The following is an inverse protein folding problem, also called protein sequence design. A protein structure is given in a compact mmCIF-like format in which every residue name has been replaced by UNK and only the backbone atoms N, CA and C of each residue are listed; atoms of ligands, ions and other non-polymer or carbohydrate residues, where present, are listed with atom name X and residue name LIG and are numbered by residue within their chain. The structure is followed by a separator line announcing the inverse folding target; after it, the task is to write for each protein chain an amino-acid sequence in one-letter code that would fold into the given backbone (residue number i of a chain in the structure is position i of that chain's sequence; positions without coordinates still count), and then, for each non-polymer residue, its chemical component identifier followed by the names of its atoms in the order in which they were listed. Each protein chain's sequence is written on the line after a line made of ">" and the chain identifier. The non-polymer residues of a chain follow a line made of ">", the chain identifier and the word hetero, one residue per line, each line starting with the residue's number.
data_IF_162386451214
#
_entry.id   IF_162386451214
#
_cell.length_a   1.000
_cell.length_b   1.000
_cell.length_c   1.000
_cell.angle_alpha   90.00
_cell.angle_beta   90.00
_cell.angle_gamma   90.00
#
_symmetry.space_group_name_H-M   'P 1'
#
loop_
_entity.id
_entity.type
_entity.pdbx_description
1 polymer ?
#
# COMPACT_ATOMS: atom_id res chain seq x y z
N UNK A 1 -18.21 2.83 -81.60
CA UNK A 1 -16.99 3.59 -80.66
C UNK A 1 -18.24 4.44 -79.62
N UNK A 2 -18.80 4.27 -78.56
CA UNK A 2 -19.45 4.88 -78.17
C UNK A 2 -18.40 5.56 -76.79
N UNK A 3 -18.12 7.15 -76.66
CA UNK A 3 -17.14 7.35 -75.77
C UNK A 3 -18.26 7.78 -74.82
N UNK A 4 -17.41 7.44 -73.73
CA UNK A 4 -18.23 7.43 -72.04
C UNK A 4 -17.64 8.93 -71.63
N UNK A 5 -18.52 9.65 -71.31
CA UNK A 5 -18.39 11.09 -70.78
C UNK A 5 -18.30 10.93 -69.33
N UNK A 6 -16.70 11.67 -69.03
CA UNK A 6 -16.53 11.06 -67.47
C UNK A 6 -17.65 12.58 -66.66
N UNK A 7 -18.57 11.47 -65.73
CA UNK A 7 -19.67 12.85 -64.57
C UNK A 7 -18.55 12.92 -63.58
N UNK A 8 -18.21 14.71 -63.85
CA UNK A 8 -17.33 15.02 -63.19
C UNK A 8 -18.16 15.46 -61.29
N UNK A 9 -17.40 15.03 -60.22
CA UNK A 9 -18.28 15.54 -59.23
C UNK A 9 -18.72 17.27 -59.06
N UNK A 10 -19.70 16.81 -58.71
CA UNK A 10 -20.66 18.43 -58.53
C UNK A 10 -19.41 19.17 -57.12
N UNK A 11 -19.31 20.40 -56.92
CA UNK A 11 -18.53 21.06 -55.77
C UNK A 11 -19.64 20.67 -54.41
N UNK A 12 -21.34 20.46 -54.42
CA UNK A 12 -21.53 20.16 -53.64
C UNK A 12 -20.91 18.89 -52.86
N UNK A 13 -21.36 17.87 -53.81
CA UNK A 13 -20.63 16.97 -53.30
C UNK A 13 -19.37 16.25 -52.92
N UNK A 14 -17.78 17.49 -53.64
CA UNK A 14 -16.83 17.37 -52.70
C UNK A 14 -16.93 18.18 -51.77
N UNK A 15 -17.91 19.18 -51.21
CA UNK A 15 -17.92 19.91 -49.72
C UNK A 15 -19.17 18.64 -48.94
N UNK A 16 -19.71 17.80 -49.58
CA UNK A 16 -20.39 17.07 -48.50
C UNK A 16 -19.50 15.86 -48.37
N UNK A 17 -18.58 15.54 -49.34
CA UNK A 17 -17.66 14.65 -48.48
C UNK A 17 -16.14 14.53 -48.11
N UNK A 18 -15.91 15.58 -48.19
CA UNK A 18 -15.01 16.85 -47.20
C UNK A 18 -15.32 16.64 -45.68
N UNK A 19 -16.48 17.20 -45.55
CA UNK A 19 -17.12 17.32 -44.26
C UNK A 19 -17.36 15.77 -43.41
N UNK A 20 -18.05 14.81 -44.40
CA UNK A 20 -18.23 13.38 -43.79
C UNK A 20 -17.14 13.47 -42.96
N UNK A 21 -15.94 13.37 -44.14
CA UNK A 21 -14.53 13.18 -43.85
C UNK A 21 -13.90 13.48 -42.38
N UNK A 22 -13.99 14.47 -42.40
CA UNK A 22 -13.52 15.57 -41.21
C UNK A 22 -14.19 15.06 -39.71
N UNK A 23 -15.33 14.71 -39.78
CA UNK A 23 -16.33 13.99 -38.94
C UNK A 23 -15.80 13.09 -38.39
N UNK A 24 -15.36 11.74 -39.71
CA UNK A 24 -15.23 10.52 -39.23
C UNK A 24 -13.55 10.69 -38.70
N UNK A 25 -12.79 11.69 -39.26
CA UNK A 25 -11.24 11.64 -38.64
C UNK A 25 -11.39 12.01 -36.98
N UNK A 26 -12.23 12.84 -37.16
CA UNK A 26 -12.38 13.74 -35.19
C UNK A 26 -12.74 12.59 -34.67
N UNK A 27 -13.65 11.47 -35.07
CA UNK A 27 -14.00 10.63 -34.11
C UNK A 27 -13.37 9.70 -33.93
N UNK A 28 -12.35 9.11 -34.76
CA UNK A 28 -11.40 8.05 -34.95
C UNK A 28 -10.48 8.43 -33.91
N UNK A 29 -10.06 10.16 -34.13
CA UNK A 29 -8.98 10.62 -32.59
C UNK A 29 -9.49 10.82 -31.49
N UNK A 30 -11.05 11.00 -31.57
CA UNK A 30 -11.95 10.84 -30.05
C UNK A 30 -11.16 9.44 -29.58
N UNK A 31 -11.83 8.11 -30.16
CA UNK A 31 -12.01 6.74 -30.17
C UNK A 31 -10.24 6.53 -29.74
N UNK A 32 -9.11 6.78 -30.75
CA UNK A 32 -8.32 6.30 -30.41
C UNK A 32 -7.25 6.78 -29.44
N UNK A 33 -7.81 8.22 -29.24
CA UNK A 33 -7.47 8.67 -27.52
C UNK A 33 -8.74 8.03 -26.12
N UNK A 34 -9.77 7.48 -26.31
CA UNK A 34 -10.25 6.91 -25.66
C UNK A 34 -9.43 5.36 -24.76
N UNK A 35 -9.02 4.95 -25.98
CA UNK A 35 -8.59 3.77 -25.93
C UNK A 35 -7.34 3.53 -25.38
N UNK A 36 -6.06 4.77 -26.05
CA UNK A 36 -5.29 5.27 -25.06
C UNK A 36 -5.11 5.83 -23.55
N UNK A 37 -5.70 5.99 -23.42
CA UNK A 37 -6.02 6.67 -21.93
C UNK A 37 -6.32 5.46 -21.15
N UNK A 38 -7.14 4.95 -21.76
CA UNK A 38 -7.63 3.46 -21.09
C UNK A 38 -6.75 2.02 -20.32
N UNK A 39 -5.65 2.12 -21.87
CA UNK A 39 -4.72 1.51 -22.03
C UNK A 39 -3.54 1.85 -20.59
N UNK A 40 -3.10 3.09 -20.79
CA UNK A 40 -2.55 3.35 -19.68
C UNK A 40 -3.09 4.05 -18.65
N UNK A 41 -4.35 3.76 -17.74
CA UNK A 41 -5.02 3.70 -16.78
C UNK A 41 -4.59 1.94 -16.39
N UNK A 42 -5.23 1.26 -17.00
CA UNK A 42 -4.38 -0.27 -16.99
C UNK A 42 -3.28 -0.58 -16.87
N UNK A 43 -2.43 -0.31 -17.17
CA UNK A 43 -1.29 -0.28 -17.16
C UNK A 43 -0.31 0.13 -16.06
N UNK A 44 -0.98 1.69 -15.44
CA UNK A 44 -0.73 2.40 -14.57
C UNK A 44 -0.82 1.68 -12.96
N UNK A 45 -2.46 1.12 -13.06
CA UNK A 45 -3.38 0.90 -11.65
C UNK A 45 -2.15 -0.63 -11.63
N UNK A 46 -1.64 -1.79 -12.51
CA UNK A 46 -1.01 -2.28 -11.97
C UNK A 46 0.64 -2.60 -11.53
N UNK A 47 1.35 -0.95 -11.33
CA UNK A 47 2.68 -0.68 -10.72
C UNK A 47 1.88 -0.67 -9.45
N UNK A 48 0.83 0.67 -8.94
CA UNK A 48 0.48 0.08 -7.93
C UNK A 48 0.09 -0.84 -6.97
N UNK A 49 -0.70 -2.01 -7.90
CA UNK A 49 -1.18 -3.34 -7.12
C UNK A 49 0.19 -4.44 -6.77
N UNK A 50 1.17 -3.95 -8.17
CA UNK A 50 2.43 -4.40 -7.82
C UNK A 50 2.96 -4.04 -6.33
N UNK A 51 3.20 -3.15 -6.13
CA UNK A 51 3.75 -2.57 -5.07
C UNK A 51 3.09 -2.82 -4.03
N UNK A 52 1.82 -2.50 -3.88
CA UNK A 52 0.73 -2.75 -2.79
C UNK A 52 1.19 -4.37 -2.30
N UNK A 53 1.12 -5.55 -3.43
CA UNK A 53 1.60 -7.05 -2.88
C UNK A 53 3.30 -6.97 -2.58
N UNK A 54 3.92 -6.24 -3.37
CA UNK A 54 5.22 -6.67 -2.77
C UNK A 54 5.27 -6.66 -1.49
N UNK A 55 4.60 -5.52 -1.09
CA UNK A 55 5.35 -4.93 0.69
C UNK A 55 4.52 -5.81 1.51
N UNK A 56 3.02 -6.42 1.25
CA UNK A 56 2.34 -7.26 1.76
C UNK A 56 2.95 -8.56 2.06
N UNK A 57 3.73 -8.82 0.60
CA UNK A 57 4.71 -10.09 1.02
C UNK A 57 6.20 -10.13 1.62
N UNK A 58 6.53 -8.74 2.05
CA UNK A 58 7.88 -8.12 2.97
C UNK A 58 7.21 -8.34 4.06
N UNK A 59 5.96 -7.82 4.41
CA UNK A 59 5.20 -7.68 5.81
C UNK A 59 5.27 -9.28 6.73
N UNK A 60 4.28 -9.70 5.64
CA UNK A 60 4.16 -11.65 5.78
C UNK A 60 5.57 -12.52 5.95
N UNK A 61 6.31 -12.06 5.33
CA UNK A 61 7.85 -12.31 5.36
C UNK A 61 8.53 -12.01 6.72
N UNK A 62 8.53 -11.14 7.42
CA UNK A 62 9.09 -10.77 8.47
C UNK A 62 8.07 -10.81 9.58
N UNK A 63 6.74 -10.84 9.78
CA UNK A 63 5.87 -11.71 10.22
C UNK A 63 5.95 -13.17 10.53
N UNK A 64 6.66 -13.93 9.53
CA UNK A 64 6.57 -16.05 9.60
C UNK A 64 7.95 -15.46 10.46
N UNK A 65 8.60 -14.78 10.45
CA UNK A 65 9.58 -14.82 11.88
C UNK A 65 9.69 -14.40 12.82
N UNK A 66 8.31 -13.72 13.42
CA UNK A 66 8.38 -12.84 14.10
C UNK A 66 8.03 -13.80 15.42
N UNK A 67 9.19 -13.39 16.83
CA UNK A 67 8.85 -13.78 17.99
C UNK A 67 7.59 -13.03 18.49
N UNK A 68 7.00 -13.94 18.77
CA UNK A 68 5.75 -13.86 19.39
C UNK A 68 5.49 -13.92 20.81
N UNK A 69 5.15 -12.55 21.59
CA UNK A 69 5.20 -12.30 22.67
C UNK A 69 4.66 -10.94 23.11
N UNK A 70 4.89 -9.90 24.34
CA UNK A 70 4.85 -8.86 24.63
C UNK A 70 5.29 -7.45 24.27
N UNK A 71 6.42 -7.73 23.30
CA UNK A 71 7.34 -6.89 22.94
C UNK A 71 6.45 -6.52 21.40
N UNK A 72 5.60 -7.34 21.04
CA UNK A 72 4.72 -6.68 19.98
C UNK A 72 3.87 -5.03 20.61
N UNK A 73 3.94 -4.01 19.32
CA UNK A 73 3.75 -3.31 19.37
C UNK A 73 2.05 -2.80 18.04
N UNK A 74 1.12 -2.76 18.65
CA UNK A 74 0.11 -2.55 18.09
C UNK A 74 -0.43 -1.57 18.65
N UNK A 75 -0.43 0.17 17.39
CA UNK A 75 -0.97 1.24 17.20
C UNK A 75 -2.15 1.65 16.60
N UNK A 76 -2.89 2.16 17.03
CA UNK A 76 -3.84 3.18 15.83
C UNK A 76 -4.20 4.29 16.24
N UNK A 77 -5.07 5.45 15.74
CA UNK A 77 -5.57 6.29 15.84
C UNK A 77 -7.11 5.55 15.26
N UNK A 78 -7.98 6.82 16.08
CA UNK A 78 -9.37 6.03 16.36
C UNK A 78 -10.05 6.90 15.47
N UNK A 79 -9.66 7.82 14.36
CA UNK A 79 -10.73 8.91 13.77
C UNK A 79 -9.92 8.77 12.22
N UNK A 80 -10.62 8.42 11.19
CA UNK A 80 -10.54 8.41 9.68
C UNK A 80 -9.75 7.47 9.43
N UNK A 81 -8.84 7.49 7.92
CA UNK A 81 -7.88 6.74 7.91
C UNK A 81 -6.83 5.90 8.77
N UNK A 82 -7.38 4.97 9.39
CA UNK A 82 -6.41 4.39 9.94
C UNK A 82 -4.90 4.17 9.90
N UNK A 83 -3.97 4.83 10.72
CA UNK A 83 -2.54 4.60 10.50
C UNK A 83 -1.74 3.83 11.39
N UNK A 84 -1.94 2.97 11.75
CA UNK A 84 -1.90 2.29 12.23
C UNK A 84 -0.19 1.92 12.41
N UNK A 85 0.47 1.75 13.76
CA UNK A 85 2.01 1.68 13.64
C UNK A 85 2.04 -0.25 14.02
N UNK A 86 2.70 -1.22 13.49
CA UNK A 86 2.94 -2.48 13.73
C UNK A 86 4.70 -3.10 14.08
N UNK A 87 4.61 -3.00 15.44
CA UNK A 87 6.69 -3.43 15.67
C UNK A 87 6.80 -4.38 16.61
N UNK A 88 7.34 -5.23 16.21
CA UNK A 88 7.70 -7.01 17.01
C UNK A 88 9.29 -7.86 16.28
N UNK A 89 9.49 -7.87 17.23
CA UNK A 89 11.14 -9.10 17.26
C UNK A 89 10.86 -9.61 15.69
N UNK A 90 11.71 -9.74 15.17
CA UNK A 90 11.68 -11.41 14.64
C UNK A 90 12.86 -12.02 14.53
N UNK A 91 13.36 -12.88 13.88
CA UNK A 91 14.66 -14.11 13.69
C UNK A 91 14.88 -13.17 12.33
N UNK A 92 16.10 -12.81 11.93
CA UNK A 92 16.55 -12.42 10.17
C UNK A 92 18.17 -13.11 10.39
N UNK A 93 18.36 -14.00 9.11
CA UNK A 93 19.49 -14.53 8.62
C UNK A 93 20.86 -13.34 8.68
N UNK A 94 21.80 -13.94 8.69
CA UNK A 94 23.45 -13.09 8.70
C UNK A 94 23.36 -12.17 7.68
N UNK A 95 22.76 -12.77 6.43
CA UNK A 95 23.11 -11.78 5.39
C UNK A 95 21.85 -10.51 5.07
N UNK A 96 20.76 -10.60 6.19
CA UNK A 96 19.88 -9.68 6.31
C UNK A 96 20.62 -8.49 7.31
N UNK A 97 21.29 -8.22 7.72
CA UNK A 97 21.88 -7.28 8.84
C UNK A 97 23.08 -7.14 8.21
N UNK A 98 23.65 -5.49 9.14
CA UNK A 98 25.44 -5.04 8.36
C UNK A 98 26.43 -5.81 9.44
N UNK A 99 27.15 -5.86 8.87
CA UNK A 99 28.47 -7.13 9.21
C UNK A 99 28.75 -6.37 10.48
N UNK A 100 28.62 -5.20 10.90
CA UNK A 100 29.70 -4.81 12.03
C UNK A 100 28.54 -4.43 13.31
N UNK A 101 26.95 -4.51 12.87
CA UNK A 101 26.13 -4.58 14.11
C UNK A 101 25.50 -6.15 14.28
N UNK A 102 25.89 -6.90 13.70
CA UNK A 102 25.45 -8.49 14.02
C UNK A 102 26.10 -8.81 14.91
N UNK A 103 25.07 -9.23 16.07
CA UNK A 103 25.77 -10.15 17.78
C UNK A 103 25.21 -11.28 17.57
N UNK A 104 23.84 -11.18 17.07
CA UNK A 104 22.92 -12.72 16.81
C UNK A 104 21.86 -12.62 15.52
N UNK A 105 21.06 -13.33 15.71
CA UNK A 105 19.41 -13.30 14.37
C UNK A 105 18.32 -12.36 15.32
N UNK A 106 18.22 -12.26 16.19
CA UNK A 106 16.94 -11.68 16.80
C UNK A 106 17.17 -9.94 16.87
N UNK A 107 16.30 -9.20 15.78
CA UNK A 107 16.53 -8.40 15.22
C UNK A 107 14.53 -7.49 15.17
N UNK A 108 14.21 -6.05 15.46
CA UNK A 108 13.45 -5.16 15.80
C UNK A 108 13.22 -4.94 14.20
N UNK A 109 11.72 -5.51 13.74
CA UNK A 109 11.08 -4.09 12.70
C UNK A 109 9.93 -3.08 13.61
N UNK A 110 9.85 -2.57 12.10
CA UNK A 110 8.56 -1.23 12.87
C UNK A 110 8.27 -1.21 11.59
N UNK A 111 6.70 -0.88 11.15
CA UNK A 111 5.89 -0.57 9.82
C UNK A 111 5.03 0.66 10.20
N UNK A 112 4.79 2.02 9.86
CA UNK A 112 4.17 3.38 10.23
C UNK A 112 3.89 3.93 9.01
N UNK A 113 3.16 4.75 8.97
CA UNK A 113 2.55 5.42 7.83
C UNK A 113 3.35 7.41 8.40
N UNK A 114 4.26 7.45 6.99
CA UNK A 114 4.92 8.83 7.03
C UNK A 114 4.53 9.82 6.05
N UNK A 115 4.71 11.38 6.08
CA UNK A 115 4.75 11.83 4.81
C UNK A 115 5.65 12.18 4.38
N UNK A 116 6.63 11.65 3.47
CA UNK A 116 7.73 12.30 3.19
C UNK A 116 7.51 13.46 1.56
N UNK A 117 8.70 14.33 1.56
CA UNK A 117 8.77 15.39 0.57
C UNK A 117 9.12 14.67 -0.83
N UNK A 118 8.51 14.34 -1.70
CA UNK A 118 8.96 13.84 -3.06
C UNK A 118 8.67 14.75 -4.10
N UNK A 119 9.95 15.85 -4.39
CA UNK A 119 9.86 17.11 -4.90
C UNK A 119 9.31 18.03 -4.44
N UNK A 120 8.01 18.11 -5.49
CA UNK A 120 7.19 19.43 -4.86
C UNK A 120 5.85 19.33 -3.96
N UNK A 121 5.74 17.94 -4.34
CA UNK A 121 4.08 17.36 -3.56
C UNK A 121 4.93 16.23 -1.94
N UNK A 122 4.20 16.11 -1.03
CA UNK A 122 4.15 15.42 -0.24
C UNK A 122 3.48 13.94 -0.44
N UNK A 123 4.38 12.87 -0.60
CA UNK A 123 4.06 11.85 -0.56
C UNK A 123 3.87 10.87 0.58
N UNK A 124 2.41 10.68 1.08
CA UNK A 124 2.34 9.21 2.10
C UNK A 124 2.67 7.84 1.99
N UNK A 125 3.69 7.69 2.74
CA UNK A 125 4.48 6.19 2.35
C UNK A 125 4.06 5.07 3.61
N UNK A 126 4.26 3.98 3.63
CA UNK A 126 4.19 2.99 4.40
C UNK A 126 6.18 2.96 4.71
N UNK A 127 6.15 3.34 5.80
CA UNK A 127 8.09 3.05 6.31
C UNK A 127 8.01 2.01 6.46
N UNK A 128 9.33 0.85 6.19
CA UNK A 128 9.78 -0.09 6.98
C UNK A 128 11.07 0.49 8.07
N UNK A 129 11.00 0.19 9.21
CA UNK A 129 12.27 0.04 10.15
C UNK A 129 13.06 -0.94 10.45
N UNK A 130 14.27 -1.12 10.18
CA UNK A 130 15.14 -2.32 11.05
C UNK A 130 15.98 -1.78 11.54
N UNK A 131 15.91 -2.61 12.63
CA UNK A 131 17.14 -2.56 13.68
C UNK A 131 17.79 -3.50 13.86
N UNK A 132 19.16 -3.60 13.34
CA UNK A 132 20.22 -4.82 13.47
C UNK A 132 19.80 -5.83 14.83
N UNK A 133 20.69 -7.11 15.10
CA UNK A 133 20.73 -7.56 16.29
C UNK A 133 21.15 -6.46 18.03
N UNK A 134 22.27 -6.12 17.09
CA UNK A 134 23.22 -5.33 18.60
C UNK A 134 22.38 -4.31 19.17
N UNK A 135 21.59 -3.54 17.94
CA UNK A 135 20.76 -2.60 18.68
C UNK A 135 19.66 -3.32 19.52
N UNK A 136 18.68 -4.19 19.09
CA UNK A 136 18.00 -5.11 19.79
C UNK A 136 18.43 -5.72 20.60
N UNK A 137 19.52 -6.15 20.62
CA UNK A 137 20.10 -6.96 22.48
C UNK A 137 19.83 -6.06 23.32
N UNK A 138 21.10 -4.88 23.21
CA UNK A 138 21.65 -3.63 23.79
C UNK A 138 19.98 -3.10 24.69
N UNK A 139 18.87 -3.15 23.67
CA UNK A 139 17.49 -2.40 24.30
C UNK A 139 16.90 -3.38 24.93
N UNK A 140 17.00 -4.66 24.77
CA UNK A 140 16.32 -5.69 25.81
C UNK A 140 16.87 -5.62 26.89
N UNK A 141 18.29 -5.75 27.06
CA UNK A 141 18.89 -5.74 28.16
C UNK A 141 18.96 -4.22 28.98
N UNK A 142 18.61 -3.00 28.51
CA UNK A 142 17.75 -1.95 28.80
C UNK A 142 16.58 -2.56 29.54
N UNK A 143 15.55 -2.83 28.87
CA UNK A 143 14.13 -2.83 28.78
C UNK A 143 13.90 -1.67 28.17
N UNK A 144 14.23 -1.09 26.94
CA UNK A 144 13.39 -0.34 26.20
C UNK A 144 13.27 -0.38 24.82
N UNK A 145 12.92 -1.47 24.64
CA UNK A 145 12.43 -2.20 23.22
C UNK A 145 11.27 -1.37 23.09
N UNK A 146 10.45 -0.57 23.39
CA UNK A 146 9.43 -0.26 22.61
C UNK A 146 9.91 1.72 21.70
N UNK A 147 11.62 1.38 22.39
CA UNK A 147 11.97 2.54 21.45
C UNK A 147 12.16 2.38 20.58
N UNK A 148 12.70 0.77 19.99
CA UNK A 148 13.06 0.46 18.97
C UNK A 148 11.86 0.83 17.74
N UNK A 149 10.64 1.00 17.83
CA UNK A 149 9.13 1.00 17.11
C UNK A 149 9.12 2.86 17.01
N UNK A 150 10.48 3.44 17.51
CA UNK A 150 9.57 5.29 17.04
C UNK A 150 10.45 5.16 15.81
N UNK A 151 9.77 5.96 14.37
CA UNK A 151 10.18 6.30 13.53
C UNK A 151 11.32 6.72 13.68
N UNK A 152 12.48 6.47 12.46
CA UNK A 152 13.81 6.98 12.56
C UNK A 152 14.28 7.35 11.21
N UNK A 153 15.12 8.35 11.29
CA UNK A 153 15.27 8.57 9.40
C UNK A 153 16.27 7.59 8.90
N UNK A 154 16.65 6.14 9.36
CA UNK A 154 17.56 5.33 8.67
C UNK A 154 16.13 4.51 8.13
N UNK A 155 15.00 4.56 8.48
CA UNK A 155 14.07 3.69 7.73
C UNK A 155 13.51 3.97 6.40
N UNK A 156 13.07 3.13 5.94
CA UNK A 156 13.12 2.90 4.31
C UNK A 156 11.56 3.26 3.67
N UNK A 157 11.15 3.61 2.46
CA UNK A 157 9.75 3.60 2.15
C UNK A 157 9.35 2.50 1.44
N UNK A 158 8.61 1.69 1.92
CA UNK A 158 8.50 0.27 1.03
C UNK A 158 7.26 0.45 -0.07
N UNK A 159 6.23 0.97 0.68
CA UNK A 159 4.91 1.57 -0.15
C UNK A 159 4.92 2.92 -0.12
N UNK A 160 4.30 3.68 -1.80
CA UNK A 160 3.97 5.00 -1.91
C UNK A 160 2.52 4.67 -2.39
N UNK A 161 1.87 6.46 -1.53
CA UNK A 161 0.26 6.39 -1.77
C UNK A 161 -0.26 5.80 -0.59
N UNK A 162 0.14 5.24 0.38
CA UNK A 162 -0.66 4.67 1.16
C UNK A 162 -1.29 5.44 2.13
N UNK A 163 -3.17 5.23 2.34
CA UNK A 163 -3.54 6.28 2.69
C UNK A 163 -4.39 5.32 4.46
N UNK A 164 -4.30 4.08 4.36
CA UNK A 164 -4.59 3.68 5.27
C UNK A 164 -3.69 2.35 5.52
N UNK A 165 -3.06 2.18 6.97
CA UNK A 165 -2.57 0.98 7.42
C UNK A 165 -3.30 0.24 8.57
N UNK A 166 -3.78 -0.91 8.40
CA UNK A 166 -4.58 -1.43 9.47
C UNK A 166 -3.43 -2.55 10.03
N UNK A 167 -3.48 -2.88 11.29
CA UNK A 167 -2.51 -4.12 11.81
C UNK A 167 -3.61 -4.32 12.95
N UNK A 168 -4.59 -5.33 12.65
CA UNK A 168 -5.08 -5.90 13.60
C UNK A 168 -4.83 -7.14 14.44
N UNK A 169 -4.51 -7.33 15.38
CA UNK A 169 -4.04 -8.59 15.90
C UNK A 169 -5.39 -9.47 16.60
N UNK A 170 -5.20 -10.75 15.96
CA UNK A 170 -6.46 -11.38 16.13
C UNK A 170 -6.20 -12.85 16.79
N UNK A 171 -7.08 -13.20 17.58
CA UNK A 171 -7.61 -14.29 18.49
C UNK A 171 -7.78 -15.83 17.46
N UNK A 172 -7.47 -17.05 17.23
CA UNK A 172 -8.26 -17.77 16.79
C UNK A 172 -9.34 -18.82 17.82
N UNK A 173 -10.84 -18.32 17.72
CA UNK A 173 -11.73 -18.91 18.96
C UNK A 173 -12.11 -20.15 18.29
N UNK A 174 -12.20 -21.19 18.89
CA UNK A 174 -12.84 -22.42 19.57
C UNK A 174 -13.69 -23.09 17.73
N UNK A 175 -14.35 -22.06 17.93
CA UNK A 175 -15.16 -22.60 16.46
C UNK A 175 -14.46 -22.59 14.75
N UNK A 176 -13.20 -21.88 15.21
CA UNK A 176 -12.07 -22.11 13.90
C UNK A 176 -11.82 -20.10 12.84
N UNK A 177 -13.06 -19.79 13.59
CA UNK A 177 -13.34 -18.25 13.58
C UNK A 177 -11.97 -17.36 14.24
N UNK A 178 -11.71 -16.03 13.42
CA UNK A 178 -10.72 -14.86 14.29
C UNK A 178 -11.76 -13.95 14.33
N UNK A 179 -11.05 -14.22 15.89
CA UNK A 179 -11.90 -13.08 16.62
C UNK A 179 -10.25 -11.83 17.05
N UNK A 180 -11.10 -10.96 17.59
CA UNK A 180 -10.29 -9.36 18.19
C UNK A 180 -9.09 -9.91 19.17
N UNK A 181 -8.10 -9.77 19.15
CA UNK A 181 -7.27 -10.20 20.31
C UNK A 181 -7.44 -8.96 20.52
N UNK A 182 -7.52 -8.79 22.35
CA UNK A 182 -6.55 -7.94 23.08
C UNK A 182 -5.80 -7.85 24.52
N UNK A 183 -4.84 -7.18 24.39
CA UNK A 183 -3.74 -8.23 26.09
C UNK A 183 -4.50 -8.34 27.24
N UNK A 184 -5.68 -8.20 27.51
CA UNK A 184 -6.42 -8.67 28.79
C UNK A 184 -6.82 -10.16 28.44
N UNK A 185 -7.18 -10.02 27.13
CA UNK A 185 -8.12 -11.62 26.92
C UNK A 185 -7.19 -13.04 27.30
N UNK A 186 -6.10 -13.07 27.58
CA UNK A 186 -5.23 -14.65 27.96
C UNK A 186 -4.15 -13.42 28.79
N UNK A 187 -4.28 -13.71 30.03
CA UNK A 187 -3.24 -14.01 31.37
C UNK A 187 -1.88 -14.96 31.40
N UNK A 188 -2.14 -16.15 30.35
CA UNK A 188 -1.25 -17.45 30.08
C UNK A 188 -0.63 -17.15 28.96
N UNK A 189 -1.21 -16.28 27.88
CA UNK A 189 -0.75 -16.06 26.69
C UNK A 189 -0.36 -14.96 26.42
N UNK A 190 0.54 -14.90 25.05
CA UNK A 190 1.22 -13.41 25.48
C UNK A 190 1.79 -13.03 24.08
N UNK A 191 0.43 -12.76 23.39
CA UNK A 191 0.58 -12.36 21.95
C UNK A 191 -0.58 -13.20 20.83
N UNK A 192 -0.98 -12.71 19.85
CA UNK A 192 -1.95 -12.90 19.44
C UNK A 192 -1.62 -14.50 17.99
N UNK A 193 -2.90 -14.57 17.56
CA UNK A 193 -2.53 -15.96 16.57
C UNK A 193 -2.10 -15.65 15.23
N UNK A 194 -2.59 -14.77 14.74
CA UNK A 194 -2.51 -13.93 13.72
C UNK A 194 -2.32 -12.41 13.66
N UNK A 195 -1.92 -11.63 12.44
CA UNK A 195 -2.09 -10.53 12.24
C UNK A 195 -2.98 -10.23 11.11
N UNK A 196 -3.91 -9.64 10.82
CA UNK A 196 -4.46 -8.77 9.77
C UNK A 196 -3.86 -7.90 9.48
N UNK A 197 -3.32 -7.86 7.90
CA UNK A 197 -3.19 -6.30 7.55
C UNK A 197 -3.84 -6.05 6.92
N UNK A 198 -4.34 -4.53 6.96
CA UNK A 198 -5.14 -4.27 5.55
C UNK A 198 -4.18 -2.98 5.18
N UNK A 199 -4.21 -2.73 3.65
CA UNK A 199 -3.79 -1.61 3.31
C UNK A 199 -4.55 -0.91 2.28
N UNK A 200 -4.56 0.10 2.36
CA UNK A 200 -5.64 1.12 1.46
C UNK A 200 -4.36 1.95 0.77
N UNK A 201 -4.38 2.21 -0.76
CA UNK A 201 -3.89 2.74 -1.15
C UNK A 201 -4.27 3.32 -2.59
N UNK A 202 -3.35 4.83 -2.50
CA UNK A 202 -4.70 5.86 -3.28
C UNK A 202 -4.38 5.50 -5.03
N UNK A 203 -4.83 5.38 -5.54
CA UNK A 203 -4.46 5.43 -7.09
C UNK A 203 -3.81 6.77 -7.41
N UNK A 204 -2.69 6.34 -8.98
CA UNK A 204 -1.97 7.39 -9.07
C UNK A 204 -2.58 8.67 -9.47
N UNK A 205 -3.56 9.04 -10.53
CA UNK A 205 -4.84 9.47 -10.33
C UNK A 205 -5.33 10.24 -9.41
N UNK A 206 -5.77 10.12 -7.84
CA UNK A 206 -6.02 10.51 -6.63
C UNK A 206 -4.52 10.85 -6.35
N UNK A 207 -3.21 10.20 -6.41
CA UNK A 207 -2.08 10.70 -5.56
C UNK A 207 -1.94 12.12 -6.44
N UNK A 208 -1.92 12.15 -7.66
CA UNK A 208 -1.87 13.45 -8.73
C UNK A 208 -2.33 14.80 -8.19
N UNK A 209 -3.15 14.61 -7.34
CA UNK A 209 -4.64 15.67 -6.91
C UNK A 209 -4.55 15.94 -5.52
N UNK A 210 -3.62 14.81 -4.61
CA UNK A 210 -3.07 15.58 -3.36
C UNK A 210 -1.65 16.06 -3.34
N UNK A 211 -1.77 17.35 -3.11
CA UNK A 211 -0.53 18.80 -3.34
C UNK A 211 0.18 18.45 -1.96
N UNK A 212 -0.79 18.47 -1.09
CA UNK A 212 -0.56 19.19 0.22
C UNK A 212 -1.08 18.20 1.25
N UNK A 213 0.26 18.34 2.71
CA UNK A 213 0.20 17.36 3.56
C UNK A 213 -1.32 17.09 4.10
N UNK A 214 -2.34 18.28 4.28
CA UNK A 214 -3.39 18.19 4.63
C UNK A 214 -4.07 17.17 3.45
N UNK A 215 -4.14 17.20 2.42
CA UNK A 215 -5.10 16.54 1.32
C UNK A 215 -4.75 15.15 2.03
N UNK A 216 -4.04 14.12 2.56
CA UNK A 216 -3.91 12.73 2.76
C UNK A 216 -4.82 12.68 3.83
N UNK A 217 -5.50 13.89 4.79
CA UNK A 217 -5.74 13.62 5.76
C UNK A 217 -7.49 13.88 5.72
N UNK A 218 -7.60 14.67 5.28
CA UNK A 218 -9.30 15.15 5.03
C UNK A 218 -9.45 15.64 3.73
N UNK A 219 -9.05 14.94 2.63
CA UNK A 219 -9.38 15.45 1.29
C UNK A 219 -10.81 15.36 1.05
N UNK A 220 -11.70 16.14 0.39
CA UNK A 220 -13.00 15.03 0.46
C UNK A 220 -13.30 13.91 -1.13
N UNK A 221 -11.83 13.86 -1.77
CA UNK A 221 -11.60 12.79 -2.75
C UNK A 221 -11.36 12.06 -2.20
N UNK A 222 -11.16 11.40 -0.94
CA UNK A 222 -10.61 10.41 -0.09
C UNK A 222 -11.61 9.11 0.05
N UNK A 223 -13.14 10.29 0.09
CA UNK A 223 -14.03 9.58 0.78
C UNK A 223 -14.28 9.14 2.13
N UNK A 224 -14.99 7.98 2.34
CA UNK A 224 -14.97 8.00 3.88
C UNK A 224 -13.92 6.59 4.04
N UNK A 225 -13.48 6.13 5.03
CA UNK A 225 -13.25 4.41 4.94
C UNK A 225 -13.69 3.63 4.96
N UNK A 226 -15.02 3.69 5.27
CA UNK A 226 -16.22 2.61 5.41
C UNK A 226 -16.57 2.21 3.92
N UNK A 227 -16.03 2.93 2.57
CA UNK A 227 -16.72 2.96 1.55
C UNK A 227 -15.35 3.13 0.24
N UNK A 228 -14.03 2.71 1.57
CA UNK A 228 -13.01 2.41 0.30
C UNK A 228 -12.68 1.25 -0.55
N UNK A 229 -13.71 0.06 -0.53
CA UNK A 229 -13.50 -1.00 -1.59
C UNK A 229 -14.58 -0.61 -2.46
N UNK A 230 -15.48 -0.37 -2.78
CA UNK A 230 -16.47 0.91 -3.63
C UNK A 230 -15.78 2.31 -3.96
N UNK A 231 -14.86 2.66 -4.08
CA UNK A 231 -13.94 4.25 -4.64
C UNK A 231 -13.46 3.92 -5.35
N UNK A 232 -13.55 4.49 -6.62
CA UNK A 232 -12.62 3.84 -7.89
C UNK A 232 -11.84 4.62 -7.94
N UNK A 233 -11.12 5.37 -6.64
CA UNK A 233 -9.62 5.96 -6.64
C UNK A 233 -9.16 4.95 -5.63
N UNK A 234 -9.30 4.46 -5.00
CA UNK A 234 -8.65 3.63 -4.35
C UNK A 234 -7.99 2.12 -4.40
N UNK A 235 -7.08 1.41 -4.21
CA UNK A 235 -7.22 0.09 -4.23
C UNK A 235 -7.21 -0.15 -2.73
N UNK A 236 -7.71 -1.67 -2.13
CA UNK A 236 -7.78 -1.99 -1.21
C UNK A 236 -6.77 -3.48 -0.76
N UNK A 237 -5.90 -3.53 0.04
CA UNK A 237 -5.05 -5.03 -0.07
C UNK A 237 -5.34 -5.30 1.36
N UNK A 238 -5.43 -6.97 1.40
CA UNK A 238 -6.00 -7.40 2.84
C UNK A 238 -5.47 -8.88 2.88
N UNK A 239 -4.35 -8.78 3.85
CA UNK A 239 -3.89 -10.56 4.02
C UNK A 239 -3.84 -10.78 5.80
N UNK A 240 -4.38 -12.00 6.05
CA UNK A 240 -4.21 -12.51 7.37
C UNK A 240 -2.68 -13.31 7.47
N UNK A 241 -2.30 -13.46 8.58
CA UNK A 241 -1.00 -13.74 8.43
C UNK A 241 -1.04 -14.64 9.58
N UNK A 242 -1.60 -15.82 9.75
CA UNK A 242 -0.94 -16.43 11.24
C UNK A 242 0.30 -16.73 11.82
N UNK A 243 0.28 -16.77 13.07
CA UNK A 243 2.05 -17.25 13.26
C UNK A 243 1.83 -18.79 13.75
N UNK A 244 3.10 -19.37 12.92
CA UNK A 244 3.27 -20.60 13.24
C UNK A 244 3.04 -20.84 14.44
N UNK A 245 2.25 -21.52 15.28
CA UNK A 245 2.37 -22.32 16.60
C UNK A 245 3.59 -23.56 16.65
N UNK A 246 4.51 -23.72 16.74
CA UNK A 246 5.16 -25.19 17.11
C UNK A 246 4.61 -25.12 18.25
N UNK A 247 3.78 -26.76 17.85
CA UNK A 247 3.33 -27.07 18.93
C UNK A 247 4.36 -28.36 18.86
#
# INVERSE_FOLDING_TARGET
>A
MRVRSPHGFTLVEMMVSMGIGTIVLLLAVTSLRSTGDGYNQSTNSMAAEREARAVLTIAAEDLSKAVTGREMVFGGGDTGWRKDRLGFLCLQPADAQSADDRVGDLCAVVYYLKDLQMGRDPVRCLMRGFRDSKETFDALRAGTVASLYEPAEVDEPVAFGVLGFEADPLLRETGGEWGAWTRAADPEWDGPDAVRLRLVVARRELMGKLRNAGDWDSSPLLGNPEDAEDSPDLEVYEVVNAFSHES
#
